data_IF_851780885809
#
_entry.id   IF_851780885809
#
_cell.length_a   1.000
_cell.length_b   1.000
_cell.length_c   1.000
_cell.angle_alpha   90.00
_cell.angle_beta   90.00
_cell.angle_gamma   90.00
#
_symmetry.space_group_name_H-M   'P 1'
#
loop_
_entity.id
_entity.type
_entity.pdbx_description
1 polymer ?
#
# COMPACT_ATOMS: atom_id res chain seq x y z
N UNK A 1 0.36 -2.17 15.44
CA UNK A 1 -0.12 -1.07 14.54
C UNK A 1 0.24 -0.06 16.02
N UNK A 2 1.10 0.77 15.81
CA UNK A 2 1.31 1.91 16.92
C UNK A 2 1.26 3.28 16.37
N UNK A 3 -0.27 3.76 17.07
CA UNK A 3 -1.54 4.42 17.34
C UNK A 3 -1.26 5.95 17.57
N UNK A 4 -1.18 7.21 17.28
CA UNK A 4 -1.28 8.52 18.36
C UNK A 4 -2.68 8.88 17.79
N UNK A 5 -3.37 9.48 19.25
CA UNK A 5 -4.61 10.19 18.91
C UNK A 5 -4.63 11.77 19.15
N UNK A 6 -5.09 12.39 17.72
CA UNK A 6 -4.82 13.83 17.93
C UNK A 6 -6.13 14.02 17.96
N UNK A 7 -7.34 14.23 18.32
CA UNK A 7 -8.61 15.14 17.84
C UNK A 7 -9.11 16.28 18.73
N UNK A 8 -9.55 17.25 18.00
CA UNK A 8 -10.17 18.40 18.66
C UNK A 8 -11.10 18.45 20.01
N UNK A 9 -12.19 17.34 19.44
CA UNK A 9 -12.84 16.87 20.59
C UNK A 9 -12.19 16.32 21.28
N UNK A 10 -12.43 16.60 22.84
CA UNK A 10 -12.11 15.64 24.11
C UNK A 10 -12.41 14.10 24.06
N UNK A 11 -14.02 14.58 23.84
CA UNK A 11 -14.75 13.20 24.24
C UNK A 11 -13.97 12.12 23.33
N UNK A 12 -13.82 12.38 21.87
CA UNK A 12 -13.65 11.58 21.00
C UNK A 12 -12.57 11.10 21.19
N UNK A 13 -11.40 11.83 21.70
CA UNK A 13 -10.00 11.59 22.22
C UNK A 13 -9.98 10.52 23.15
N UNK A 14 -10.64 10.67 24.33
CA UNK A 14 -10.87 9.74 25.26
C UNK A 14 -11.80 8.55 25.13
N UNK A 15 -12.56 8.60 24.21
CA UNK A 15 -12.88 7.37 23.69
C UNK A 15 -11.84 6.55 22.97
N UNK A 16 -11.41 7.28 21.74
CA UNK A 16 -10.16 6.60 20.96
C UNK A 16 -9.07 6.07 22.12
N UNK A 17 -8.45 6.61 22.81
CA UNK A 17 -7.70 5.66 23.71
C UNK A 17 -8.39 5.21 24.96
N UNK A 18 -9.26 4.88 25.34
CA UNK A 18 -10.40 3.81 25.88
C UNK A 18 -10.16 2.68 25.32
N UNK A 19 -10.56 2.82 23.57
CA UNK A 19 -10.65 1.94 22.72
C UNK A 19 -9.59 1.12 22.44
N UNK A 20 -8.34 2.02 22.51
CA UNK A 20 -7.30 1.47 21.40
C UNK A 20 -5.83 1.69 22.78
N UNK A 21 -5.95 1.26 24.10
CA UNK A 21 -5.42 1.01 25.18
C UNK A 21 -3.89 0.57 24.91
N UNK A 22 -3.96 -0.56 24.04
CA UNK A 22 -2.85 -1.49 24.36
C UNK A 22 -2.65 -0.83 22.96
N UNK A 23 -2.33 -0.13 21.72
CA UNK A 23 -1.54 0.38 20.76
C UNK A 23 -1.18 1.78 20.35
N UNK A 24 -1.67 2.10 21.84
CA UNK A 24 -1.27 4.05 21.44
C UNK A 24 0.15 4.02 22.09
N UNK A 25 0.27 5.15 21.61
CA UNK A 25 2.49 5.61 21.78
C UNK A 25 2.38 7.22 21.27
N UNK A 26 3.38 8.18 21.54
CA UNK A 26 3.60 9.08 21.34
C UNK A 26 3.79 9.37 20.16
N UNK A 27 3.44 10.54 19.40
CA UNK A 27 3.09 10.92 18.07
C UNK A 27 5.01 10.79 17.38
N UNK A 28 6.05 10.68 17.68
CA UNK A 28 6.97 10.51 17.23
C UNK A 28 7.34 9.67 16.94
N UNK A 29 6.73 7.98 17.70
CA UNK A 29 6.86 6.82 17.01
C UNK A 29 5.66 6.39 16.91
N UNK A 30 4.75 6.61 16.18
CA UNK A 30 3.50 6.48 15.79
C UNK A 30 3.38 5.90 13.95
N UNK A 31 2.90 4.80 14.03
CA UNK A 31 3.09 4.34 12.30
C UNK A 31 1.42 5.68 11.47
N UNK A 32 1.08 5.75 12.07
CA UNK A 32 -0.05 6.62 11.44
C UNK A 32 -0.83 7.41 13.11
N UNK A 33 -1.39 8.50 12.61
CA UNK A 33 -2.16 9.57 13.72
C UNK A 33 -4.16 9.56 13.07
N UNK A 34 -4.52 9.35 14.41
CA UNK A 34 -6.04 9.20 14.01
C UNK A 34 -6.20 10.78 14.52
N UNK A 35 -7.21 12.02 13.80
CA UNK A 35 -7.60 12.84 14.09
C UNK A 35 -9.11 13.14 13.43
N UNK A 36 -9.84 13.97 13.97
CA UNK A 36 -11.07 14.43 13.73
C UNK A 36 -11.31 15.35 12.58
N UNK A 37 -10.35 16.05 12.45
CA UNK A 37 -9.58 17.48 11.54
C UNK A 37 -8.51 16.64 10.68
N UNK A 38 -8.53 17.70 9.57
CA UNK A 38 -7.42 17.59 8.65
C UNK A 38 -6.10 17.83 8.63
N UNK A 39 -5.11 17.07 9.11
CA UNK A 39 -3.77 17.16 9.74
C UNK A 39 -3.00 17.66 8.47
N UNK A 40 -2.26 18.85 7.78
CA UNK A 40 -1.85 19.51 7.54
C UNK A 40 -0.03 18.91 7.64
N UNK A 41 0.95 18.43 6.69
CA UNK A 41 1.98 17.54 7.41
C UNK A 41 2.22 16.23 7.97
N UNK A 42 1.34 15.77 7.63
CA UNK A 42 1.65 14.12 8.26
C UNK A 42 0.75 13.70 7.03
N UNK A 43 1.67 12.74 6.65
CA UNK A 43 0.93 12.07 5.47
C UNK A 43 0.47 10.32 5.72
N UNK A 44 0.50 10.15 7.13
CA UNK A 44 -0.49 9.09 7.35
C UNK A 44 -1.17 9.95 8.34
N UNK A 45 -2.49 10.07 8.23
CA UNK A 45 -3.29 10.25 9.28
C UNK A 45 -4.90 9.79 8.85
N UNK A 46 -5.83 9.18 9.71
CA UNK A 46 -7.14 8.44 9.56
C UNK A 46 -8.09 9.39 10.10
N UNK A 47 -8.73 10.13 9.18
CA UNK A 47 -9.52 11.16 9.36
C UNK A 47 -11.10 10.32 9.85
N UNK A 48 -11.59 11.00 11.43
CA UNK A 48 -12.47 10.48 11.83
C UNK A 48 -13.74 11.80 12.01
N UNK A 49 -14.27 11.58 10.84
CA UNK A 49 -15.75 12.95 10.66
C UNK A 49 -16.65 12.55 10.62
N UNK A 50 -18.32 13.60 10.77
CA UNK A 50 -19.53 13.43 9.85
C UNK A 50 -19.63 13.07 8.03
N UNK A 51 -18.47 13.16 7.43
CA UNK A 51 -18.54 13.57 6.27
C UNK A 51 -18.64 12.69 5.29
N UNK A 52 -18.61 12.49 4.42
CA UNK A 52 -18.82 11.63 3.26
C UNK A 52 -17.09 10.96 2.17
N UNK A 53 -16.20 12.08 2.93
CA UNK A 53 -14.63 12.40 3.01
C UNK A 53 -14.01 11.93 4.43
N UNK A 54 -14.64 11.20 5.23
CA UNK A 54 -13.99 10.66 6.08
C UNK A 54 -13.20 9.10 5.96
N UNK A 55 -12.05 8.70 6.14
CA UNK A 55 -12.17 7.77 6.43
C UNK A 55 -12.80 6.58 7.65
N UNK A 56 -13.40 7.62 8.43
CA UNK A 56 -13.97 7.04 9.77
C UNK A 56 -15.00 7.62 9.90
N UNK A 57 -16.74 7.46 9.34
CA UNK A 57 -17.88 8.26 9.48
C UNK A 57 -18.23 7.81 10.57
N UNK A 58 -18.62 8.87 11.55
CA UNK A 58 -19.98 8.85 12.82
C UNK A 58 -21.56 8.98 12.27
N UNK A 59 -21.96 7.93 13.07
CA UNK A 59 -21.31 7.44 14.47
C UNK A 59 -20.58 6.32 13.87
N UNK A 60 -19.85 4.98 14.44
CA UNK A 60 -19.35 4.24 14.32
C UNK A 60 -19.27 3.43 15.46
N UNK A 61 -18.87 1.98 14.78
CA UNK A 61 -19.29 0.96 16.12
C UNK A 61 -17.63 0.48 16.48
N UNK A 62 -16.92 0.29 18.01
CA UNK A 62 -15.94 -0.42 17.89
C UNK A 62 -14.91 -1.49 16.71
N UNK A 63 -16.22 -2.24 16.46
CA UNK A 63 -15.73 -3.10 15.33
C UNK A 63 -15.70 -2.37 14.24
N UNK A 64 -16.28 -1.48 13.49
CA UNK A 64 -16.07 -0.35 12.41
C UNK A 64 -14.78 0.19 12.40
N UNK A 65 -14.27 1.02 13.60
CA UNK A 65 -12.90 0.98 13.96
C UNK A 65 -11.67 0.11 13.86
N UNK A 66 -11.63 -0.99 14.15
CA UNK A 66 -10.37 -2.05 14.11
C UNK A 66 -10.92 -2.41 12.81
N UNK A 67 -11.82 -2.23 12.05
CA UNK A 67 -11.94 -2.79 10.33
C UNK A 67 -11.27 -1.80 9.23
N UNK A 68 -11.93 -0.43 9.88
CA UNK A 68 -10.52 0.83 9.41
C UNK A 68 -9.46 0.76 9.32
N UNK A 69 -8.90 0.69 10.75
CA UNK A 69 -7.66 0.54 10.70
C UNK A 69 -7.14 -0.50 10.28
N UNK A 70 -7.30 -1.58 10.50
CA UNK A 70 -6.86 -3.19 9.75
C UNK A 70 -6.67 -2.63 8.38
N UNK A 71 -7.46 -2.30 7.67
CA UNK A 71 -8.05 -1.85 6.15
C UNK A 71 -6.42 -0.64 5.88
N UNK A 72 -6.42 0.51 6.64
CA UNK A 72 -5.63 1.72 6.18
C UNK A 72 -4.43 0.75 6.27
N UNK A 73 -3.96 0.07 7.27
CA UNK A 73 -2.62 -0.73 7.26
C UNK A 73 -1.88 -1.85 6.64
N UNK A 74 -3.01 -2.59 6.18
CA UNK A 74 -2.77 -3.52 4.68
C UNK A 74 -2.34 -2.45 3.66
N UNK A 75 -3.55 -1.52 3.50
CA UNK A 75 -2.83 -0.89 2.06
C UNK A 75 -1.55 0.07 2.16
N UNK A 76 -1.21 0.39 3.43
CA UNK A 76 0.25 0.75 3.46
C UNK A 76 1.09 -0.16 3.41
N UNK A 77 1.23 -1.32 4.02
CA UNK A 77 2.33 -2.68 3.91
C UNK A 77 2.17 -2.55 2.77
N UNK A 78 0.97 -2.92 1.52
CA UNK A 78 1.19 -2.56 0.35
C UNK A 78 1.54 -2.04 -0.53
N UNK A 79 1.73 -0.82 -0.44
CA UNK A 79 2.00 0.66 -0.54
C UNK A 79 4.01 0.46 -0.58
N UNK A 80 4.07 0.20 0.66
CA UNK A 80 5.83 -0.03 0.80
C UNK A 80 6.00 -0.94 0.07
N UNK A 81 5.43 -2.23 0.00
CA UNK A 81 5.89 -3.32 -0.98
C UNK A 81 6.16 -3.02 -2.34
N UNK A 82 4.90 -2.36 -2.96
CA UNK A 82 5.08 -1.93 -4.00
C UNK A 82 6.30 -0.57 -4.63
N UNK A 83 6.76 0.38 -3.79
CA UNK A 83 7.77 1.11 -3.69
C UNK A 83 8.47 0.06 -3.48
N UNK A 84 9.20 -0.63 -2.48
CA UNK A 84 10.63 -1.54 -2.48
C UNK A 84 10.91 -2.04 -3.95
N UNK A 85 9.42 -2.34 -5.07
CA UNK A 85 9.96 -3.04 -5.97
C UNK A 85 10.01 -2.39 -7.13
N UNK A 86 9.39 -0.99 -6.78
CA UNK A 86 10.11 -0.03 -7.38
C UNK A 86 11.19 0.40 -7.85
N UNK A 87 11.86 0.87 -6.53
CA UNK A 87 13.59 0.76 -5.99
C UNK A 87 14.31 -0.23 -6.75
N UNK A 88 14.26 -1.60 -6.31
CA UNK A 88 14.84 -2.50 -6.76
C UNK A 88 14.80 -2.55 -8.89
N UNK A 89 13.78 -2.36 -9.37
CA UNK A 89 13.95 -1.93 -10.76
C UNK A 89 14.45 -0.70 -11.17
N UNK A 90 14.47 0.56 -10.44
CA UNK A 90 15.25 1.40 -10.85
C UNK A 90 16.86 1.49 -10.94
N UNK A 91 16.98 0.41 -9.82
CA UNK A 91 18.21 0.23 -9.80
C UNK A 91 19.38 -1.16 -10.51
N UNK A 92 18.62 -1.91 -11.17
CA UNK A 92 19.15 -2.30 -12.61
C UNK A 92 19.11 -1.58 -13.93
N UNK A 93 18.36 -0.58 -13.57
CA UNK A 93 17.99 0.14 -15.17
C UNK A 93 19.34 1.15 -15.04
N UNK A 94 19.81 1.56 -14.34
CA UNK A 94 21.13 2.34 -14.25
C UNK A 94 22.48 1.48 -14.20
N UNK A 95 22.44 0.36 -14.03
CA UNK A 95 24.04 -1.08 -13.97
C UNK A 95 24.31 -0.97 -15.82
N UNK A 96 23.02 -0.38 -16.18
CA UNK A 96 23.06 -0.76 -17.48
C UNK A 96 23.67 0.60 -18.75
N UNK A 97 24.43 1.27 -18.15
CA UNK A 97 24.67 1.81 -19.00
C UNK A 97 26.51 2.24 -19.37
N UNK A 98 26.81 1.45 -20.93
CA UNK A 98 27.99 1.97 -21.34
C UNK A 98 27.42 1.95 -23.13
N UNK A 99 28.43 2.59 -23.83
CA UNK A 99 27.62 3.31 -24.95
C UNK A 99 27.50 2.75 -26.01
N UNK A 100 26.41 2.43 -26.64
CA UNK A 100 26.27 2.88 -28.35
C UNK A 100 24.93 3.36 -28.88
N UNK A 101 24.91 4.70 -28.90
CA UNK A 101 24.40 5.43 -29.51
C UNK A 101 23.87 5.02 -31.33
N UNK A 102 22.86 4.93 -31.23
CA UNK A 102 22.22 5.57 -32.56
C UNK A 102 20.44 5.09 -33.00
N UNK A 103 19.59 6.23 -33.06
CA UNK A 103 18.49 5.63 -33.95
C UNK A 103 17.33 5.30 -33.36
N UNK A 104 15.89 6.20 -33.09
CA UNK A 104 14.98 5.91 -33.35
C UNK A 104 14.07 5.34 -32.06
N UNK A 105 13.22 6.24 -31.26
CA UNK A 105 11.88 6.27 -31.09
C UNK A 105 11.15 5.38 -31.70
N UNK A 106 10.69 4.89 -29.76
CA UNK A 106 9.20 4.77 -29.17
C UNK A 106 8.27 3.72 -29.89
N UNK A 107 8.35 2.57 -29.96
CA UNK A 107 7.61 1.40 -29.73
C UNK A 107 7.51 0.11 -29.78
N UNK A 108 8.98 0.24 -28.85
CA UNK A 108 9.73 -1.65 -28.52
C UNK A 108 9.43 -2.09 -27.58
N UNK A 109 9.55 -0.87 -26.43
CA UNK A 109 9.16 -1.18 -24.83
C UNK A 109 8.08 -2.05 -24.47
N UNK A 110 6.26 -2.07 -25.13
CA UNK A 110 5.37 -2.89 -24.87
C UNK A 110 5.11 -3.73 -25.27
N UNK A 111 5.83 -3.93 -26.66
CA UNK A 111 5.58 -5.07 -27.67
C UNK A 111 6.77 -5.93 -26.91
N UNK A 112 7.97 -5.47 -26.89
CA UNK A 112 8.47 -6.61 -26.46
C UNK A 112 8.39 -7.40 -24.93
N UNK A 113 7.72 -6.04 -23.97
CA UNK A 113 6.66 -6.68 -22.61
C UNK A 113 5.85 -7.61 -23.10
N UNK A 114 5.24 -7.55 -24.02
CA UNK A 114 4.02 -8.50 -24.20
C UNK A 114 4.06 -9.49 -24.71
N UNK A 115 5.14 -9.89 -25.71
CA UNK A 115 6.25 -10.98 -26.29
C UNK A 115 6.38 -11.66 -24.89
N UNK A 116 7.22 -10.92 -24.20
CA UNK A 116 7.88 -11.78 -22.77
C UNK A 116 6.73 -12.53 -22.22
N UNK A 117 5.98 -11.36 -21.85
CA UNK A 117 4.61 -12.22 -20.91
C UNK A 117 3.92 -13.27 -21.90
N UNK A 118 3.50 -13.07 -23.00
CA UNK A 118 3.28 -14.02 -23.86
C UNK A 118 3.57 -15.82 -23.80
N UNK A 119 4.84 -15.76 -24.21
CA UNK A 119 6.19 -16.47 -24.38
C UNK A 119 6.07 -17.26 -22.93
N UNK A 120 5.87 -16.68 -22.32
CA UNK A 120 6.10 -17.27 -20.18
C UNK A 120 5.03 -17.85 -19.77
N UNK A 121 3.98 -17.17 -19.94
CA UNK A 121 2.62 -17.81 -20.28
C UNK A 121 2.37 -19.33 -20.80
N UNK A 122 2.77 -19.32 -22.26
CA UNK A 122 2.79 -20.09 -22.83
C UNK A 122 3.26 -21.23 -22.81
N UNK A 123 5.37 -21.34 -21.93
CA UNK A 123 6.05 -22.05 -21.60
C UNK A 123 5.16 -22.63 -20.05
N UNK A 124 4.74 -22.29 -19.62
CA UNK A 124 3.94 -22.84 -18.29
C UNK A 124 2.91 -23.48 -18.44
N UNK A 125 1.97 -22.73 -18.95
CA UNK A 125 0.94 -23.82 -19.71
C UNK A 125 1.26 -25.28 -20.21
N UNK A 126 2.41 -24.94 -21.10
CA UNK A 126 2.79 -26.43 -21.71
C UNK A 126 3.01 -27.32 -20.94
N UNK A 127 4.15 -26.86 -19.60
CA UNK A 127 4.78 -27.55 -18.53
C UNK A 127 3.66 -28.09 -17.89
N UNK A 128 2.88 -27.74 -17.39
CA UNK A 128 1.57 -27.92 -16.78
C UNK A 128 0.91 -29.60 -17.09
N UNK A 129 0.52 -28.80 -18.29
CA UNK A 129 -0.10 -29.97 -19.20
C UNK A 129 0.47 -31.06 -19.99
N UNK A 130 2.28 -30.97 -19.99
CA UNK A 130 2.70 -31.93 -19.96
C UNK A 130 3.15 -33.10 -18.64
N UNK A 131 3.06 -32.50 -17.58
CA UNK A 131 3.30 -32.73 -16.16
C UNK A 131 1.74 -33.61 -15.87
N UNK A 132 1.06 -33.34 -16.54
CA UNK A 132 -0.54 -34.10 -15.95
C UNK A 132 -0.61 -35.11 -17.44
N UNK A 133 0.23 -35.11 -18.67
CA UNK A 133 -0.32 -36.33 -19.34
C UNK A 133 0.82 -37.49 -19.13
N UNK A 134 1.71 -36.77 -18.63
CA UNK A 134 3.43 -37.46 -18.27
C UNK A 134 2.90 -38.84 -17.22
N UNK A 135 1.97 -37.97 -16.17
CA UNK A 135 1.68 -38.27 -14.96
C UNK A 135 0.96 -39.84 -15.33
N UNK A 136 -0.16 -39.92 -16.64
CA UNK A 136 -1.01 -40.67 -16.87
C UNK A 136 -0.75 -42.08 -17.83
#
# INVERSE_FOLDING_TARGET
>A
MRIAVQCSSVLLQKSLETFLVGHLVSMNKCDFIISDEKLVGYENVLRVGSDSEADIVKPFSKSQLFLALERHYALRQKANQAQELLEEIEEEEDAFVAPTENASASSGSLETKIERLTAHYVKSVLAIVKEHYERA
#
